data_IF_463490741081
#
_entry.id   IF_463490741081
#
_cell.length_a   1.000
_cell.length_b   1.000
_cell.length_c   1.000
_cell.angle_alpha   90.00
_cell.angle_beta   90.00
_cell.angle_gamma   90.00
#
_symmetry.space_group_name_H-M   'P 1'
#
loop_
_entity.id
_entity.type
_entity.pdbx_description
1 polymer ?
#
# COMPACT_ATOMS: atom_id res chain seq x y z
N UNK A 1 -14.57 -14.51 10.78
CA UNK A 1 -13.93 -15.52 10.36
C UNK A 1 -13.66 -14.76 8.83
N UNK A 2 -13.12 -13.44 8.86
CA UNK A 2 -12.69 -12.69 7.69
C UNK A 2 -10.50 -12.89 8.02
N UNK A 3 -10.09 -12.36 8.94
CA UNK A 3 -9.10 -12.06 9.32
C UNK A 3 -7.96 -12.84 9.18
N UNK A 4 -8.33 -13.91 9.13
CA UNK A 4 -7.30 -14.81 8.09
C UNK A 4 -7.20 -14.81 7.08
N UNK A 5 -8.16 -14.36 6.13
CA UNK A 5 -8.03 -14.53 4.20
C UNK A 5 -7.07 -13.22 3.67
N UNK A 6 -6.87 -12.70 4.34
CA UNK A 6 -5.63 -11.23 3.87
C UNK A 6 -4.24 -11.69 4.09
N UNK A 7 -4.00 -12.90 4.77
CA UNK A 7 -2.71 -13.78 4.81
C UNK A 7 -1.97 -14.34 3.60
N UNK A 8 -3.46 -14.95 3.21
CA UNK A 8 -2.66 -15.71 1.57
C UNK A 8 -3.20 -15.67 0.43
N UNK A 9 -3.44 -13.65 0.29
CA UNK A 9 -4.00 -13.31 -1.09
C UNK A 9 -3.34 -11.48 -1.27
N UNK A 10 -2.33 -11.77 -1.97
CA UNK A 10 -1.63 -10.05 -1.95
C UNK A 10 -2.67 -8.84 -2.27
N UNK A 11 -2.87 -7.75 -1.41
CA UNK A 11 -4.11 -7.15 -1.56
C UNK A 11 -3.56 -6.07 -1.21
N UNK A 12 -3.94 -4.55 -2.12
CA UNK A 12 -3.34 -3.21 -1.70
C UNK A 12 -5.32 -2.63 -1.29
N UNK A 13 -4.99 -1.99 0.10
CA UNK A 13 -6.23 -1.15 0.41
C UNK A 13 -5.99 0.29 0.00
N UNK A 14 -6.84 0.97 -0.42
CA UNK A 14 -6.59 2.68 -0.25
C UNK A 14 -7.50 3.02 0.55
N UNK A 15 -7.52 3.74 1.98
CA UNK A 15 -8.23 4.54 2.80
C UNK A 15 -7.82 5.89 2.98
N UNK A 16 -9.84 6.82 2.57
CA UNK A 16 -9.37 8.17 2.34
C UNK A 16 -9.93 8.72 3.65
N UNK A 17 -9.79 9.49 4.39
CA UNK A 17 -10.19 10.64 4.96
C UNK A 17 -9.64 11.69 4.98
N UNK A 18 -11.08 12.63 4.60
CA UNK A 18 -10.03 14.12 4.56
C UNK A 18 -8.73 14.40 3.69
N UNK A 19 -7.91 14.58 3.99
CA UNK A 19 -6.83 15.21 3.54
C UNK A 19 -5.27 14.28 3.59
N UNK A 20 -6.34 13.09 3.95
CA UNK A 20 -5.28 11.83 4.51
C UNK A 20 -5.45 10.53 3.87
N UNK A 21 -4.57 10.11 3.21
CA UNK A 21 -4.58 8.82 2.47
C UNK A 21 -3.75 7.82 3.11
N UNK A 22 -4.16 6.73 3.64
CA UNK A 22 -3.33 5.58 3.82
C UNK A 22 -3.72 4.33 3.10
N UNK A 23 -1.91 4.02 2.63
CA UNK A 23 -1.89 2.66 1.92
C UNK A 23 -1.49 1.43 3.01
N UNK A 24 -2.13 0.90 2.72
CA UNK A 24 -1.88 -1.05 3.19
C UNK A 24 -1.92 -1.93 2.26
N UNK A 25 -0.76 -2.51 1.93
CA UNK A 25 0.03 -3.83 1.60
C UNK A 25 -0.04 -5.12 2.72
N UNK A 26 -0.81 -6.21 2.36
CA UNK A 26 -0.55 -7.11 2.60
C UNK A 26 -0.07 -8.49 1.86
N UNK A 27 0.80 -8.95 2.11
CA UNK A 27 1.55 -10.33 1.14
C UNK A 27 1.82 -11.16 2.68
N UNK A 28 1.77 -13.00 1.92
CA UNK A 28 2.85 -13.45 2.50
C UNK A 28 2.72 -13.60 4.48
N UNK A 29 1.62 -12.93 4.70
CA UNK A 29 1.56 -12.69 6.33
C UNK A 29 2.59 -11.55 6.70
N UNK A 30 2.87 -10.28 6.22
CA UNK A 30 3.34 -9.27 6.35
C UNK A 30 2.42 -8.13 5.83
N UNK A 31 2.62 -7.38 6.60
CA UNK A 31 1.05 -5.91 6.68
C UNK A 31 2.44 -4.61 6.61
N UNK A 32 2.25 -3.79 5.10
CA UNK A 32 2.99 -3.04 5.20
C UNK A 32 2.54 -1.50 5.13
N UNK A 33 2.18 -0.24 5.83
CA UNK A 33 1.74 0.77 5.94
C UNK A 33 2.33 2.18 5.49
N UNK A 34 1.95 2.84 5.02
CA UNK A 34 2.01 4.30 4.79
C UNK A 34 1.15 4.99 4.98
N UNK A 35 1.31 6.52 5.29
CA UNK A 35 0.24 7.49 5.87
C UNK A 35 0.62 8.76 5.09
N UNK A 36 0.10 9.12 4.36
CA UNK A 36 0.62 10.71 3.91
C UNK A 36 -1.19 11.77 3.75
N UNK A 37 -0.81 12.81 2.65
CA UNK A 37 -1.67 13.66 2.17
C UNK A 37 -1.76 13.32 0.88
N UNK A 38 -2.92 13.62 0.36
CA UNK A 38 -3.55 13.95 -0.75
C UNK A 38 -2.89 15.15 -1.57
N UNK A 39 -2.37 15.62 -1.17
CA UNK A 39 -1.49 17.26 -1.76
C UNK A 39 -0.12 16.88 -1.93
N UNK A 40 0.39 15.77 -1.56
CA UNK A 40 1.79 15.24 -1.78
C UNK A 40 1.64 14.05 -2.24
N UNK A 41 0.84 13.61 -3.00
CA UNK A 41 0.97 11.69 -3.32
C UNK A 41 2.14 10.73 -3.48
N UNK A 42 3.23 12.03 -4.32
CA UNK A 42 4.32 11.67 -4.60
C UNK A 42 5.29 11.24 -3.29
N UNK A 43 5.06 11.98 -2.44
CA UNK A 43 6.23 11.63 -1.00
C UNK A 43 5.53 10.05 -0.30
N UNK A 44 4.07 10.19 -0.57
CA UNK A 44 3.23 8.83 0.19
C UNK A 44 3.97 7.79 -0.79
N UNK A 45 3.72 7.63 -2.22
CA UNK A 45 4.28 6.90 -2.72
C UNK A 45 5.76 6.13 -3.02
N UNK A 46 6.27 7.22 -2.26
CA UNK A 46 8.16 7.00 -2.45
C UNK A 46 7.90 6.55 -0.37
N UNK A 47 7.13 6.65 0.33
CA UNK A 47 6.89 6.25 1.81
C UNK A 47 6.90 5.15 1.32
N UNK A 48 5.69 4.65 0.89
CA UNK A 48 5.20 3.78 0.58
C UNK A 48 6.08 1.87 -0.04
N UNK A 49 6.67 2.46 -1.00
CA UNK A 49 7.86 1.65 -1.06
C UNK A 49 9.35 1.50 -0.63
N UNK A 50 9.37 2.75 0.09
CA UNK A 50 10.59 2.62 1.36
C UNK A 50 9.66 1.65 2.14
N UNK A 51 8.89 1.34 3.06
CA UNK A 51 8.08 0.64 3.50
C UNK A 51 8.09 -0.66 3.15
N UNK A 52 7.73 -1.10 1.73
CA UNK A 52 7.64 -2.32 1.33
C UNK A 52 8.76 -3.13 0.82
N UNK A 53 9.68 -2.44 0.83
CA UNK A 53 11.47 -2.48 0.68
C UNK A 53 12.04 -2.90 1.40
N UNK A 54 12.11 -2.38 2.85
CA UNK A 54 12.09 -2.79 4.63
C UNK A 54 11.60 -4.14 4.81
N UNK A 55 10.36 -3.99 4.39
CA UNK A 55 9.82 -5.43 4.57
C UNK A 55 10.07 -6.73 3.56
N UNK A 56 10.85 -6.40 3.52
CA UNK A 56 11.51 -7.10 1.75
C UNK A 56 10.55 -7.97 1.06
N UNK A 57 9.32 -7.03 0.99
CA UNK A 57 8.69 -7.34 -0.50
C UNK A 57 9.33 -7.13 -1.66
N UNK A 58 8.96 -8.07 -2.48
CA UNK A 58 9.86 -8.16 -4.05
C UNK A 58 9.74 -7.21 -4.90
N UNK A 59 10.62 -7.07 -5.91
CA UNK A 59 10.29 -5.33 -6.23
C UNK A 59 9.15 -5.53 -7.59
N UNK A 60 8.73 -6.92 -7.71
CA UNK A 60 7.90 -7.08 -8.62
C UNK A 60 6.25 -6.85 -7.78
N UNK A 61 6.47 -6.91 -7.37
CA UNK A 61 5.31 -6.89 -6.06
C UNK A 61 4.83 -5.93 -5.71
N UNK A 62 5.93 -4.78 -5.04
CA UNK A 62 6.18 -3.13 -4.72
C UNK A 62 5.65 -2.78 -6.78
N UNK A 63 6.08 -2.82 -7.90
CA UNK A 63 5.68 -2.38 -8.84
C UNK A 63 3.97 -2.52 -9.17
N UNK A 64 3.77 -3.85 -9.15
CA UNK A 64 1.92 -4.25 -8.88
C UNK A 64 1.38 -3.47 -7.83
N UNK A 65 2.21 -3.40 -6.55
CA UNK A 65 1.23 -2.44 -5.61
C UNK A 65 1.17 -1.15 -5.73
N UNK A 66 2.36 -0.53 -6.32
CA UNK A 66 2.47 1.14 -6.91
C UNK A 66 1.84 1.15 -7.81
N UNK A 67 1.52 0.66 -9.12
CA UNK A 67 0.91 0.76 -10.02
C UNK A 67 -1.12 0.69 -10.00
N UNK A 68 -1.45 -0.34 -8.81
CA UNK A 68 -2.58 -0.64 -8.22
C UNK A 68 -3.32 0.92 -7.49
N UNK A 69 -2.07 1.32 -6.56
CA UNK A 69 -1.94 2.42 -5.82
C UNK A 69 -2.86 3.93 -6.56
N UNK A 70 -1.75 4.10 -7.77
CA UNK A 70 -1.83 5.38 -8.42
C UNK A 70 -3.35 5.25 -9.43
N UNK A 71 -3.86 4.24 -9.59
CA UNK A 71 -4.87 3.74 -10.43
C UNK A 71 -5.75 3.94 -9.60
N UNK A 72 -6.21 3.74 -7.95
CA UNK A 72 -6.89 3.83 -6.96
C UNK A 72 -6.66 5.49 -6.24
N UNK A 73 -5.74 6.30 -6.42
CA UNK A 73 -5.95 7.63 -5.56
C UNK A 73 -5.96 8.35 -6.91
N UNK A 74 -5.47 8.18 -8.21
CA UNK A 74 -6.54 8.69 -9.68
C UNK A 74 -7.42 8.96 -10.08
N UNK A 75 -8.14 7.69 -9.69
CA UNK A 75 -9.71 7.82 -9.66
C UNK A 75 -10.95 8.11 -9.69
#
# INVERSE_FOLDING_TARGET
>A
MLKYWYLLIDMLRVEVAGPHIRLVYASGGKEVEAIGTKFDVPSLLGLFVAQMAREGIGIDEICKALREAVEKIGG
#
